data_IF_206488716767
#
_entry.id   IF_206488716767
#
_cell.length_a   1.000
_cell.length_b   1.000
_cell.length_c   1.000
_cell.angle_alpha   90.00
_cell.angle_beta   90.00
_cell.angle_gamma   90.00
#
_symmetry.space_group_name_H-M   'P 1'
#
loop_
_entity.id
_entity.type
_entity.pdbx_description
1 polymer ?
#
# COMPACT_ATOMS: atom_id res chain seq x y z
N UNK A 1 9.36 -17.46 6.44
CA UNK A 1 9.56 -16.06 4.95
C UNK A 1 9.32 -14.47 5.07
N UNK A 2 9.92 -14.09 5.17
CA UNK A 2 9.48 -12.32 5.23
C UNK A 2 8.63 -11.97 3.45
N UNK A 3 7.97 -10.86 4.01
CA UNK A 3 7.07 -10.39 2.56
C UNK A 3 7.93 -9.47 1.84
N UNK A 4 9.22 -9.41 1.99
CA UNK A 4 10.12 -8.92 1.81
C UNK A 4 10.74 -10.14 0.80
N UNK A 5 10.82 -10.89 1.51
CA UNK A 5 11.48 -12.28 0.95
C UNK A 5 11.09 -12.21 -0.32
N UNK A 6 9.53 -12.89 -0.32
CA UNK A 6 8.75 -13.00 -1.18
C UNK A 6 8.91 -12.28 -2.73
N UNK A 7 8.35 -11.12 -2.03
CA UNK A 7 8.83 -9.86 -3.40
C UNK A 7 10.12 -9.66 -3.86
N UNK A 8 11.09 -9.57 -3.46
CA UNK A 8 12.78 -10.18 -3.78
C UNK A 8 12.37 -11.42 -4.86
N UNK A 9 12.27 -12.25 -4.24
CA UNK A 9 12.26 -14.00 -5.34
C UNK A 9 10.74 -13.27 -6.51
N UNK A 10 9.63 -12.90 -6.34
CA UNK A 10 8.90 -12.76 -7.48
C UNK A 10 9.93 -12.11 -8.45
N UNK A 11 10.37 -11.29 -8.13
CA UNK A 11 11.11 -10.74 -9.15
C UNK A 11 12.58 -11.13 -9.57
N UNK A 12 12.93 -12.12 -8.81
CA UNK A 12 13.88 -12.70 -9.22
C UNK A 12 13.21 -13.85 -10.50
N UNK A 13 12.09 -14.66 -10.08
CA UNK A 13 11.61 -15.36 -11.36
C UNK A 13 10.70 -14.94 -12.53
N UNK A 14 10.43 -13.66 -12.23
CA UNK A 14 9.46 -13.04 -12.89
C UNK A 14 9.62 -11.19 -13.37
N UNK A 15 10.83 -10.73 -13.32
CA UNK A 15 10.87 -9.56 -13.34
C UNK A 15 10.44 -8.82 -14.93
N UNK A 16 10.33 -9.37 -15.50
CA UNK A 16 9.59 -8.78 -16.79
C UNK A 16 8.99 -9.12 -16.94
N UNK A 17 8.02 -9.66 -16.41
CA UNK A 17 6.79 -9.96 -16.63
C UNK A 17 5.87 -8.77 -16.18
N UNK A 18 4.60 -8.15 -16.19
CA UNK A 18 4.02 -7.78 -16.06
C UNK A 18 3.44 -7.65 -14.84
N UNK A 19 3.96 -7.08 -13.76
CA UNK A 19 2.98 -7.17 -12.27
C UNK A 19 1.55 -6.52 -12.53
N UNK A 20 1.72 -5.57 -12.75
CA UNK A 20 0.23 -4.75 -12.84
C UNK A 20 -0.26 -4.11 -13.52
N UNK A 21 -1.65 -3.92 -13.95
CA UNK A 21 -2.25 -3.49 -15.29
C UNK A 21 -3.01 -2.14 -14.63
N UNK A 22 -3.54 -0.99 -14.99
CA UNK A 22 -4.50 -0.11 -14.50
C UNK A 22 -5.31 0.78 -15.37
N UNK A 23 -6.42 1.29 -15.70
CA UNK A 23 -6.93 2.11 -16.78
C UNK A 23 -6.43 3.60 -16.29
N UNK A 24 -5.85 4.36 -17.02
CA UNK A 24 -5.63 5.30 -16.96
C UNK A 24 -6.45 6.37 -18.38
N UNK A 25 -7.41 6.76 -17.66
CA UNK A 25 -8.74 7.06 -18.71
C UNK A 25 -9.24 6.39 -19.92
N UNK A 26 -8.79 6.33 -20.90
CA UNK A 26 -8.55 5.65 -22.01
C UNK A 26 -7.44 4.24 -22.14
N UNK A 27 -6.32 4.74 -21.61
CA UNK A 27 -4.86 4.01 -22.26
C UNK A 27 -5.02 2.93 -20.92
N UNK A 28 -4.29 1.73 -21.27
CA UNK A 28 -3.95 0.90 -20.26
C UNK A 28 -2.78 0.84 -20.05
N UNK A 29 -2.22 1.46 -18.99
CA UNK A 29 -1.05 1.04 -18.69
C UNK A 29 -0.24 -0.30 -17.81
N UNK A 30 0.87 -0.02 -17.43
CA UNK A 30 1.73 -1.64 -16.87
C UNK A 30 2.71 -0.79 -16.60
N UNK A 31 2.78 -1.97 -15.05
CA UNK A 31 4.14 -2.13 -14.93
C UNK A 31 4.66 -3.76 -14.40
N UNK A 32 6.39 -3.58 -15.10
CA UNK A 32 6.61 -5.00 -14.30
C UNK A 32 7.25 -5.17 -13.34
N UNK A 33 7.36 -6.53 -12.73
CA UNK A 33 7.76 -7.00 -11.53
C UNK A 33 8.88 -6.13 -10.87
N UNK A 34 10.01 -5.97 -12.37
CA UNK A 34 11.22 -4.94 -11.62
C UNK A 34 10.90 -3.73 -11.33
N UNK A 35 9.69 -3.14 -12.43
CA UNK A 35 9.34 -1.54 -12.32
C UNK A 35 8.63 -1.85 -10.62
N UNK A 36 8.07 -2.64 -10.31
CA UNK A 36 7.24 -2.43 -9.10
C UNK A 36 8.05 -2.87 -7.90
N UNK A 37 8.95 -3.41 -7.53
CA UNK A 37 10.19 -3.70 -6.79
C UNK A 37 11.01 -2.13 -7.01
N UNK A 38 11.67 -1.84 -8.17
CA UNK A 38 12.06 -0.42 -7.75
C UNK A 38 11.58 0.47 -7.09
N UNK A 39 10.59 0.82 -7.26
CA UNK A 39 9.49 1.51 -6.73
C UNK A 39 9.45 1.36 -5.25
N UNK A 40 8.95 0.46 -4.60
CA UNK A 40 8.63 -0.07 -3.36
C UNK A 40 10.39 0.07 -2.56
N UNK A 41 11.49 -0.11 -2.97
CA UNK A 41 12.63 0.39 -2.54
C UNK A 41 12.72 1.55 -2.50
N UNK A 42 12.40 2.29 -3.23
CA UNK A 42 12.31 3.86 -3.33
C UNK A 42 11.90 4.30 -2.30
N UNK A 43 10.44 3.95 -2.28
CA UNK A 43 9.63 4.14 -1.41
C UNK A 43 9.77 3.87 0.23
N UNK A 44 10.48 2.94 0.42
CA UNK A 44 10.65 2.27 1.77
C UNK A 44 12.15 3.06 2.10
N UNK A 45 13.01 3.10 1.62
CA UNK A 45 14.22 4.11 1.82
C UNK A 45 13.90 5.72 2.07
N UNK A 46 13.22 5.99 1.55
CA UNK A 46 12.72 7.28 1.24
C UNK A 46 12.03 7.12 3.14
N UNK A 47 10.78 6.54 3.71
CA UNK A 47 10.50 6.33 4.58
C UNK A 47 11.75 6.24 5.77
N UNK A 48 12.62 5.50 5.55
CA UNK A 48 13.45 4.99 6.68
C UNK A 48 14.54 6.22 6.86
N UNK A 49 15.06 7.00 5.60
CA UNK A 49 15.65 8.72 5.38
C UNK A 49 15.31 9.43 6.27
N UNK A 50 13.75 9.65 6.71
CA UNK A 50 12.60 10.32 7.12
C UNK A 50 12.53 9.77 8.74
N UNK A 51 12.90 8.93 9.17
CA UNK A 51 13.18 8.16 10.77
C UNK A 51 11.73 7.94 10.68
N UNK A 52 11.04 7.31 9.86
CA UNK A 52 9.85 6.04 10.00
C UNK A 52 9.96 4.49 10.69
N UNK A 53 11.23 4.40 10.89
CA UNK A 53 11.45 2.94 11.57
C UNK A 53 10.44 3.16 12.52
N UNK A 54 9.48 2.01 12.73
CA UNK A 54 8.95 1.40 14.10
C UNK A 54 8.00 2.18 14.25
N UNK A 55 7.33 3.11 13.57
CA UNK A 55 6.11 3.95 13.13
C UNK A 55 5.18 3.16 12.64
N UNK A 56 3.91 4.26 12.74
CA UNK A 56 3.23 3.51 12.17
C UNK A 56 2.45 4.52 11.17
N UNK A 57 1.99 4.08 9.45
CA UNK A 57 1.74 5.17 8.31
C UNK A 57 0.81 4.78 7.99
N UNK A 58 -0.48 5.40 8.12
CA UNK A 58 -1.81 5.55 7.34
C UNK A 58 -2.02 5.16 6.11
N UNK A 59 -3.21 4.91 5.21
CA UNK A 59 -2.95 5.02 4.11
C UNK A 59 -4.93 5.10 3.47
N UNK A 60 -4.89 5.83 3.15
CA UNK A 60 -6.45 6.22 2.55
C UNK A 60 -6.49 6.53 1.14
N UNK A 61 -6.79 5.72 0.23
CA UNK A 61 -7.30 5.71 -0.81
C UNK A 61 -8.10 4.63 -1.74
N UNK A 62 -8.36 4.86 -3.05
CA UNK A 62 -8.77 3.53 -3.71
C UNK A 62 -8.06 3.08 -4.15
N UNK A 63 -8.17 1.75 -4.77
CA UNK A 63 -7.31 0.58 -5.50
C UNK A 63 -6.24 1.56 -6.64
N UNK A 64 -4.77 1.79 -6.53
CA UNK A 64 -4.14 1.87 -7.42
C UNK A 64 -3.46 1.67 -7.24
N UNK A 65 -1.52 1.98 -7.97
CA UNK A 65 -0.79 1.29 -7.95
C UNK A 65 0.21 2.02 -7.15
N UNK A 66 0.37 3.03 -7.12
CA UNK A 66 0.57 3.97 -6.00
C UNK A 66 0.61 4.10 -4.71
N UNK A 67 -0.85 3.25 -4.57
CA UNK A 67 -1.38 2.70 -3.08
C UNK A 67 -0.66 1.68 -2.41
N UNK A 68 -0.47 0.47 -3.70
CA UNK A 68 0.04 -0.86 -3.18
C UNK A 68 1.28 -0.63 -3.29
N UNK A 69 2.41 0.23 -4.00
CA UNK A 69 3.55 0.33 -3.96
C UNK A 69 3.91 1.17 -2.75
N UNK A 70 2.92 1.26 -1.86
CA UNK A 70 3.33 2.31 -0.49
C UNK A 70 3.20 1.51 0.27
N UNK A 71 2.05 0.87 0.70
CA UNK A 71 1.70 -0.35 1.64
C UNK A 71 2.91 -1.25 1.65
N UNK A 72 3.61 -2.09 0.34
CA UNK A 72 4.68 -2.78 0.07
C UNK A 72 6.06 -1.76 0.92
N UNK A 73 6.05 -0.62 0.47
CA UNK A 73 7.38 0.06 1.21
C UNK A 73 7.30 0.21 2.42
N UNK A 74 5.96 0.63 3.19
CA UNK A 74 5.72 0.53 4.16
C UNK A 74 5.79 -0.80 5.38
N UNK A 75 5.72 -1.95 4.81
CA UNK A 75 5.54 -3.08 5.65
C UNK A 75 7.03 -3.90 5.43
N UNK A 76 7.69 -3.59 3.85
CA UNK A 76 9.23 -4.17 4.22
C UNK A 76 9.98 -3.06 4.30
N UNK A 77 10.09 -1.92 5.30
CA UNK A 77 11.02 -1.14 5.89
C UNK A 77 10.64 -1.22 7.74
N UNK A 78 10.60 -2.11 8.06
CA UNK A 78 10.03 -2.25 9.59
C UNK A 78 9.15 -1.01 10.14
N UNK A 79 8.36 -0.98 9.39
CA UNK A 79 7.36 0.13 9.43
C UNK A 79 5.79 -0.44 9.51
N UNK A 80 4.98 0.21 10.23
CA UNK A 80 3.49 -0.66 10.27
C UNK A 80 2.29 -0.20 9.07
N UNK A 81 1.99 -0.73 8.66
CA UNK A 81 0.82 0.24 7.60
C UNK A 81 -0.46 0.20 8.33
N UNK A 82 -1.23 1.30 7.82
CA UNK A 82 -2.46 1.21 8.55
C UNK A 82 -3.62 1.72 7.54
N UNK A 83 -3.98 0.41 6.74
CA UNK A 83 -4.63 1.08 5.79
C UNK A 83 -6.31 1.21 6.20
N UNK A 84 -7.17 2.14 6.09
CA UNK A 84 -8.26 2.80 6.34
C UNK A 84 -9.21 2.62 4.82
N UNK A 85 -10.39 2.53 4.71
CA UNK A 85 -11.66 2.30 4.46
C UNK A 85 -11.48 3.65 3.53
N UNK A 86 -11.57 3.89 2.56
CA UNK A 86 -11.46 5.66 1.83
C UNK A 86 -13.04 5.98 1.66
N UNK A 87 -14.33 5.34 1.96
CA UNK A 87 -15.31 5.53 1.82
C UNK A 87 -15.97 5.79 3.21
N UNK A 88 -14.97 5.90 4.16
CA UNK A 88 -14.95 6.35 5.76
C UNK A 88 -15.28 8.13 5.44
N UNK A 89 -16.47 8.45 6.45
CA UNK A 89 -16.14 9.78 6.82
C UNK A 89 -14.92 10.68 7.35
N UNK A 90 -14.78 12.12 7.63
CA UNK A 90 -13.66 12.33 7.94
C UNK A 90 -12.98 12.44 9.02
N UNK A 91 -14.32 11.84 9.51
CA UNK A 91 -14.25 12.38 11.14
C UNK A 91 -14.10 11.01 11.61
N UNK A 92 -14.36 9.96 11.40
CA UNK A 92 -13.86 8.76 11.07
C UNK A 92 -12.89 8.50 10.95
N UNK A 93 -12.34 8.55 9.88
CA UNK A 93 -10.71 8.56 9.63
C UNK A 93 -9.50 9.13 10.40
N UNK A 94 -10.20 10.48 10.90
CA UNK A 94 -9.65 11.21 11.79
C UNK A 94 -9.26 10.27 13.37
N UNK A 95 -10.69 9.71 13.92
CA UNK A 95 -10.05 9.21 14.82
C UNK A 95 -9.83 7.78 14.57
N UNK A 96 -9.67 7.00 13.43
CA UNK A 96 -8.48 6.29 13.26
C UNK A 96 -7.42 6.04 13.64
N UNK A 97 -6.69 7.37 12.03
CA UNK A 97 -5.68 7.72 12.48
C UNK A 97 -5.06 7.88 13.95
N UNK A 98 -5.59 8.84 14.69
CA UNK A 98 -5.63 9.06 16.04
C UNK A 98 -5.00 7.70 17.06
N UNK A 99 -6.22 6.72 17.13
CA UNK A 99 -6.28 5.52 17.57
C UNK A 99 -5.01 4.56 16.86
N UNK A 100 -4.57 4.67 15.90
CA UNK A 100 -3.61 3.77 15.05
C UNK A 100 -2.82 4.58 15.30
N UNK A 101 -2.48 5.66 16.49
CA UNK A 101 -1.24 6.38 16.53
C UNK A 101 -0.51 7.03 15.17
N UNK A 102 -0.58 7.03 14.19
CA UNK A 102 0.00 6.90 12.75
C UNK A 102 0.62 8.28 13.03
N UNK A 103 1.63 8.28 12.52
CA UNK A 103 2.63 9.86 12.13
C UNK A 103 2.97 9.99 11.19
N UNK A 104 2.46 9.39 9.73
CA UNK A 104 2.53 9.85 8.82
C UNK A 104 0.97 9.12 8.06
N UNK A 105 0.68 9.82 6.52
CA UNK A 105 -0.15 9.24 5.91
C UNK A 105 -0.07 9.30 4.42
N UNK A 106 -0.32 8.58 3.60
CA UNK A 106 -0.64 8.12 2.16
C UNK A 106 -1.75 8.76 1.77
N UNK A 107 -1.97 9.68 0.99
CA UNK A 107 -3.61 10.11 0.84
C UNK A 107 -3.74 10.12 -0.77
N UNK A 108 -4.75 9.83 -1.38
CA UNK A 108 -5.51 9.72 -2.39
C UNK A 108 -6.01 11.36 -2.78
N UNK A 109 -5.55 11.71 -4.15
CA UNK A 109 -6.05 13.09 -4.15
C UNK A 109 -7.61 13.06 -4.56
N UNK A 110 -8.51 12.38 -4.43
CA UNK A 110 -9.80 11.95 -4.40
C UNK A 110 -10.07 12.59 -2.67
N UNK A 111 -9.23 12.52 -1.62
CA UNK A 111 -9.28 12.86 -0.19
C UNK A 111 -9.19 14.28 -0.35
N UNK A 112 -7.93 14.61 -0.67
CA UNK A 112 -7.43 16.30 -0.82
C UNK A 112 -8.52 17.32 -0.20
N UNK A 113 -9.77 17.31 -0.13
CA UNK A 113 -10.41 18.11 0.65
C UNK A 113 -10.67 18.02 1.99
N UNK A 114 -10.38 17.18 2.49
CA UNK A 114 -9.52 16.46 3.94
C UNK A 114 -8.66 16.42 4.72
N UNK A 115 -7.99 17.13 3.68
CA UNK A 115 -6.38 17.29 4.45
C UNK A 115 -6.16 18.10 5.65
N UNK A 116 -7.05 19.75 5.29
CA UNK A 116 -6.72 20.39 6.46
C UNK A 116 -7.36 19.99 7.95
N UNK A 117 -8.19 19.18 7.35
CA UNK A 117 -8.97 18.61 8.75
C UNK A 117 -8.33 17.78 9.27
N UNK A 118 -7.35 16.85 8.54
CA UNK A 118 -6.67 15.73 9.24
C UNK A 118 -5.06 16.69 10.13
N UNK A 119 -4.56 17.37 9.55
CA UNK A 119 -3.45 18.47 10.05
C UNK A 119 -4.30 18.89 11.15
N UNK A 120 -4.90 19.50 11.01
CA UNK A 120 -5.84 20.31 12.54
C UNK A 120 -6.12 19.48 13.57
N UNK A 121 -6.55 17.90 13.30
CA UNK A 121 -7.21 17.04 14.44
C UNK A 121 -5.97 15.72 14.46
N UNK A 122 -5.18 15.81 13.72
CA UNK A 122 -4.07 14.43 14.28
C UNK A 122 -2.94 14.72 14.70
N UNK A 123 -2.51 15.05 15.69
CA UNK A 123 -1.17 15.60 16.22
C UNK A 123 0.05 14.74 16.26
N UNK A 124 -0.28 13.79 15.84
CA UNK A 124 0.61 12.77 15.64
C UNK A 124 1.42 13.04 14.43
N UNK A 125 0.47 13.56 13.32
CA UNK A 125 0.98 13.55 12.33
C UNK A 125 1.98 14.45 11.54
N UNK A 126 2.69 13.90 11.23
CA UNK A 126 4.06 14.62 10.91
C UNK A 126 4.08 14.85 9.19
N UNK A 127 3.84 14.01 8.75
CA UNK A 127 3.89 14.23 7.18
C UNK A 127 2.68 13.48 6.28
N UNK A 128 1.96 14.15 4.89
CA UNK A 128 1.90 13.40 4.29
C UNK A 128 2.06 13.47 2.85
N UNK A 129 1.87 12.01 2.60
CA UNK A 129 2.28 11.99 0.81
C UNK A 129 1.06 11.75 0.35
N UNK A 130 0.94 12.93 -1.15
CA UNK A 130 -0.42 12.47 -1.66
C UNK A 130 0.22 11.14 -2.46
N UNK A 131 -1.07 10.43 -3.07
CA UNK A 131 -0.59 8.87 -3.95
C UNK A 131 -0.86 10.03 -5.38
N UNK A 132 0.04 10.57 -5.67
CA UNK A 132 -0.29 11.47 -6.94
C UNK A 132 1.37 11.71 -7.30
N UNK A 133 1.97 11.43 -8.54
CA UNK A 133 3.56 12.19 -9.03
C UNK A 133 3.20 13.20 -9.14
N UNK A 134 2.45 14.02 -9.79
CA UNK A 134 2.32 15.89 -9.33
C UNK A 134 1.43 16.03 -8.96
N UNK A 135 1.81 16.82 -7.62
CA UNK A 135 0.87 17.95 -7.05
C UNK A 135 1.29 19.15 -7.32
N UNK A 136 0.67 20.29 -7.80
CA UNK A 136 0.35 21.55 -7.29
C UNK A 136 -0.17 21.58 -5.92
N UNK A 137 0.37 23.07 -5.80
CA UNK A 137 -0.27 24.00 -4.22
C UNK A 137 -0.05 23.20 -3.08
N UNK A 138 0.60 22.39 -2.85
CA UNK A 138 0.85 21.73 -1.90
C UNK A 138 1.06 22.69 0.23
N UNK A 139 0.70 22.36 0.88
CA UNK A 139 0.75 22.97 1.93
C UNK A 139 2.22 22.70 2.94
N UNK A 140 2.73 22.99 3.46
CA UNK A 140 3.80 22.42 4.39
C UNK A 140 3.65 21.56 4.90
N UNK A 141 4.46 20.37 4.79
CA UNK A 141 4.37 18.77 5.53
C UNK A 141 3.29 18.32 4.41
N UNK A 142 3.44 18.53 3.42
CA UNK A 142 2.39 17.45 2.42
C UNK A 142 3.55 17.46 0.88
N UNK A 143 3.87 16.43 0.29
CA UNK A 143 4.72 15.97 -0.67
C UNK A 143 3.94 14.71 -1.70
N UNK A 144 4.44 15.04 -2.80
CA UNK A 144 4.02 13.76 -3.51
C UNK A 144 5.04 12.93 -3.53
N UNK A 145 3.95 11.82 -3.77
CA UNK A 145 4.63 10.38 -3.78
C UNK A 145 6.10 10.27 -4.75
N UNK A 146 6.57 11.08 -5.21
CA UNK A 146 8.02 10.86 -6.17
C UNK A 146 8.56 11.91 -5.45
N UNK A 147 8.44 13.22 -4.71
CA UNK A 147 9.02 13.32 -3.83
C UNK A 147 10.21 12.83 -3.02
N UNK A 148 9.34 12.18 -2.30
CA UNK A 148 9.21 10.52 -1.16
C UNK A 148 10.14 9.47 -2.05
N UNK A 149 9.73 9.09 -3.47
CA UNK A 149 10.75 8.04 -4.41
C UNK A 149 12.07 8.72 -5.09
N UNK A 150 11.99 9.83 -4.90
CA UNK A 150 13.12 10.64 -5.28
C UNK A 150 14.35 10.87 -4.29
N UNK A 151 14.15 10.92 -3.04
CA UNK A 151 14.51 11.02 -1.66
C UNK A 151 15.02 9.32 -1.32
N UNK A 152 14.50 8.68 -1.42
CA UNK A 152 14.54 7.12 -1.24
C UNK A 152 15.83 6.42 -2.74
N UNK A 153 15.89 6.83 -3.82
CA UNK A 153 16.90 6.62 -4.77
C UNK A 153 18.02 7.29 -4.34
N UNK A 154 18.04 8.34 -3.42
CA UNK A 154 19.28 8.91 -3.15
C UNK A 154 19.65 8.62 -1.87
N UNK A 155 19.08 7.67 -0.87
CA UNK A 155 19.28 7.23 -0.02
C UNK A 155 20.57 6.23 0.22
N UNK A 156 21.02 6.18 1.37
CA UNK A 156 21.57 4.63 1.82
C UNK A 156 21.23 3.75 1.46
N UNK A 157 22.08 2.57 1.40
CA UNK A 157 21.17 1.22 1.13
C UNK A 157 21.03 1.11 2.60
N UNK A 158 19.80 0.46 2.44
CA UNK A 158 18.94 -0.26 3.90
C UNK A 158 18.89 -1.35 4.15
N UNK A 159 19.80 -1.30 4.79
CA UNK A 159 20.31 -2.75 5.58
C UNK A 159 19.13 -3.21 6.75
N UNK A 160 18.36 -2.57 7.11
CA UNK A 160 16.92 -3.01 7.98
C UNK A 160 16.39 -4.43 7.01
N UNK A 161 15.88 -5.27 8.38
CA UNK A 161 15.07 -6.57 8.19
C UNK A 161 13.83 -6.37 9.06
N UNK A 162 12.62 -6.67 8.79
CA UNK A 162 11.31 -6.84 9.83
C UNK A 162 11.72 -8.05 10.56
N UNK A 163 11.76 -8.18 11.88
CA UNK A 163 11.78 -9.13 11.89
C UNK A 163 10.20 -10.31 11.51
N UNK A 164 10.35 -11.12 11.94
CA UNK A 164 8.92 -11.84 11.56
C UNK A 164 7.48 -12.27 12.17
N UNK A 165 7.73 -11.65 14.09
CA UNK A 165 7.00 -11.48 14.83
C UNK A 165 6.99 -9.86 14.75
N UNK A 166 7.41 -8.76 13.87
CA UNK A 166 7.17 -7.68 14.06
C UNK A 166 5.58 -7.45 13.20
N UNK A 167 4.79 -6.41 13.74
CA UNK A 167 3.65 -5.85 13.31
C UNK A 167 3.76 -5.64 12.03
N UNK A 168 3.28 -6.51 10.78
CA UNK A 168 3.22 -5.67 9.31
C UNK A 168 2.05 -4.32 9.52
N UNK A 169 0.98 -4.98 9.72
CA UNK A 169 -0.14 -4.25 9.08
C UNK A 169 -1.03 -3.96 10.29
N UNK A 170 -1.84 -2.89 10.99
CA UNK A 170 -3.33 -2.93 11.49
C UNK A 170 -4.41 -2.22 10.26
N UNK A 171 -5.23 -3.58 10.87
CA UNK A 171 -6.30 -3.79 9.76
C UNK A 171 -7.87 -3.92 10.52
N UNK A 172 -8.35 -2.10 10.20
CA UNK A 172 -9.45 -1.98 11.08
C UNK A 172 -10.89 -2.85 10.83
N UNK A 173 -11.57 -3.52 11.86
CA UNK A 173 -12.72 -4.31 11.39
C UNK A 173 -14.15 -3.63 11.98
N UNK A 174 -15.54 -4.11 12.09
CA UNK A 174 -16.02 -3.59 11.92
C UNK A 174 -16.58 -4.08 13.65
N UNK A 175 -16.21 -3.65 14.54
CA UNK A 175 -16.41 -4.91 15.89
C UNK A 175 -18.43 -4.70 16.12
N UNK A 176 -18.23 -5.95 16.74
CA UNK A 176 -20.08 -6.53 17.24
C UNK A 176 -20.38 -5.09 18.67
N UNK A 177 -19.61 -4.51 18.84
CA UNK A 177 -19.31 -3.43 19.93
C UNK A 177 -19.82 -2.24 19.44
N UNK A 178 -19.57 -1.82 18.13
CA UNK A 178 -20.30 -0.67 17.82
C UNK A 178 -19.08 0.45 17.15
N UNK A 179 -17.62 0.11 17.74
CA UNK A 179 -16.41 0.22 17.29
C UNK A 179 -15.31 -0.35 16.99
N UNK A 180 -14.94 0.27 15.68
CA UNK A 180 -14.23 -0.62 14.26
C UNK A 180 -12.73 -0.76 15.58
N UNK A 181 -12.29 -2.29 15.55
CA UNK A 181 -10.92 -2.73 16.11
C UNK A 181 -9.89 -3.04 15.34
N UNK A 182 -8.80 -2.52 15.83
CA UNK A 182 -7.61 -2.58 14.85
C UNK A 182 -6.72 -4.22 15.21
N UNK A 183 -6.72 -4.95 14.24
CA UNK A 183 -6.36 -6.77 14.20
C UNK A 183 -4.85 -5.99 13.87
N UNK A 184 -3.73 -6.39 14.51
CA UNK A 184 -2.69 -6.06 14.07
C UNK A 184 -2.13 -7.93 13.46
N UNK A 185 -1.64 -7.67 12.41
CA UNK A 185 -0.78 -8.78 11.62
C UNK A 185 0.55 -8.65 11.51
N UNK A 186 1.22 -9.73 12.14
CA UNK A 186 2.49 -9.64 11.72
C UNK A 186 3.43 -10.27 10.51
N UNK A 187 4.64 -10.32 10.41
CA UNK A 187 4.95 -10.47 8.86
C UNK A 187 5.00 -11.93 8.51
N UNK A 188 4.72 -12.52 10.00
CA UNK A 188 4.67 -14.22 9.49
C UNK A 188 2.95 -14.67 9.34
N UNK A 189 1.81 -13.87 10.20
CA UNK A 189 0.80 -13.78 9.74
C UNK A 189 0.37 -13.63 8.25
N UNK A 190 1.06 -12.81 7.53
CA UNK A 190 0.81 -12.34 6.12
C UNK A 190 1.67 -13.33 5.51
N UNK A 191 2.95 -13.81 5.57
CA UNK A 191 3.53 -14.75 4.90
C UNK A 191 3.14 -16.00 4.47
N UNK A 192 2.71 -16.53 6.18
CA UNK A 192 2.14 -17.69 6.40
C UNK A 192 0.65 -18.17 5.18
N UNK A 193 -0.38 -16.97 5.93
CA UNK A 193 -1.28 -17.35 4.50
C UNK A 193 -0.77 -17.55 3.11
N UNK A 194 -0.41 -16.26 2.46
CA UNK A 194 0.39 -16.41 1.10
C UNK A 194 0.66 -17.83 0.97
N UNK A 195 1.63 -18.62 1.70
CA UNK A 195 1.93 -19.89 1.47
C UNK A 195 0.60 -20.67 1.61
N UNK A 196 0.30 -21.20 2.60
CA UNK A 196 -0.82 -22.15 3.02
C UNK A 196 -1.60 -22.03 1.63
N UNK A 197 -2.12 -20.81 0.94
CA UNK A 197 -2.98 -20.94 -0.04
C UNK A 197 -2.42 -21.90 -1.35
N UNK A 198 -3.24 -22.54 -1.94
CA UNK A 198 -2.77 -23.37 -3.11
C UNK A 198 -3.32 -23.40 -4.59
N UNK A 199 -3.36 -21.79 -4.39
CA UNK A 199 -3.75 -21.56 -5.81
C UNK A 199 -2.33 -21.13 -6.27
N UNK A 200 -2.25 -21.80 -8.02
CA UNK A 200 -1.15 -21.47 -8.78
C UNK A 200 -1.88 -21.15 -10.23
N UNK A 201 -1.33 -19.71 -10.09
CA UNK A 201 -1.33 -19.44 -11.63
C UNK A 201 0.10 -19.36 -12.43
N UNK A 202 -0.60 -19.49 -14.06
CA UNK A 202 0.70 -19.36 -14.79
C UNK A 202 1.44 -18.30 -15.11
N UNK A 203 2.95 -17.21 -15.30
CA UNK A 203 3.22 -16.28 -15.03
C UNK A 203 2.79 -15.70 -16.12
N UNK A 204 2.13 -14.10 -16.07
CA UNK A 204 1.32 -13.14 -16.69
C UNK A 204 -0.44 -13.58 -16.86
N UNK A 205 -0.45 -14.57 -16.06
CA UNK A 205 -2.18 -14.80 -15.79
C UNK A 205 -3.02 -13.46 -15.32
N UNK A 206 -3.90 -12.88 -16.09
CA UNK A 206 -4.52 -11.85 -15.58
C UNK A 206 -5.41 -12.15 -14.21
N UNK A 207 -4.76 -11.32 -13.04
CA UNK A 207 -6.41 -11.34 -12.18
C UNK A 207 -6.64 -10.15 -11.80
N UNK A 208 -8.35 -9.94 -11.81
CA UNK A 208 -8.66 -8.91 -11.94
C UNK A 208 -9.06 -8.95 -10.45
N UNK A 209 -8.56 -7.45 -9.71
CA UNK A 209 -8.35 -7.33 -8.15
C UNK A 209 -9.48 -6.17 -8.07
N UNK A 210 -10.95 -6.74 -7.81
CA UNK A 210 -12.16 -6.19 -7.64
C UNK A 210 -12.01 -5.75 -6.10
N UNK A 211 -12.00 -6.17 -4.79
CA UNK A 211 -12.29 -5.84 -3.55
C UNK A 211 -11.42 -4.48 -3.24
N UNK A 212 -11.85 -3.90 -2.31
CA UNK A 212 -11.66 -2.79 -1.68
C UNK A 212 -10.01 -3.10 -1.29
N UNK A 213 -8.79 -2.18 -2.06
CA UNK A 213 -7.38 -2.24 -1.35
C UNK A 213 -6.95 -2.38 -0.23
N UNK A 214 -8.27 -2.01 1.35
CA UNK A 214 -7.83 -1.66 2.44
C UNK A 214 -8.28 -3.41 2.76
N UNK A 215 -8.92 -4.05 2.63
CA UNK A 215 -9.38 -5.44 3.11
C UNK A 215 -7.96 -6.25 2.75
N UNK A 216 -8.01 -7.01 4.51
CA UNK A 216 -6.73 -8.33 4.68
C UNK A 216 -6.99 -9.04 3.66
N UNK A 217 -8.26 -10.18 2.81
CA UNK A 217 -8.33 -10.23 2.03
C UNK A 217 -7.76 -10.01 0.35
N UNK A 218 -8.28 -9.13 -0.04
CA UNK A 218 -7.56 -8.55 -1.19
C UNK A 218 -5.58 -8.38 -1.51
N UNK A 219 -5.69 -7.74 -0.12
CA UNK A 219 -4.32 -7.66 0.31
C UNK A 219 -3.26 -9.25 -0.09
N UNK A 220 -3.91 -9.97 0.78
CA UNK A 220 -3.32 -11.35 0.85
C UNK A 220 -3.62 -12.22 -0.32
N UNK A 221 -4.39 -12.03 -0.88
CA UNK A 221 -4.92 -13.12 -1.84
C UNK A 221 -4.69 -12.51 -3.70
N UNK A 222 -5.50 -10.96 -3.83
CA UNK A 222 -4.82 -10.51 -4.93
C UNK A 222 -3.24 -10.20 -5.09
N UNK A 223 -3.30 -9.27 -4.06
CA UNK A 223 -1.86 -8.58 -4.32
C UNK A 223 -0.70 -9.64 -3.90
N UNK A 224 -0.27 -9.97 -2.44
CA UNK A 224 0.17 -11.19 -1.95
C UNK A 224 0.92 -12.50 -2.23
N UNK A 225 0.13 -12.93 -2.84
CA UNK A 225 -0.46 -14.39 -3.51
C UNK A 225 -0.41 -14.27 -4.77
N UNK A 226 -0.95 -13.11 -5.38
CA UNK A 226 -1.17 -12.97 -7.32
C UNK A 226 0.70 -12.75 -7.65
N UNK A 227 1.28 -12.02 -6.62
CA UNK A 227 2.33 -11.61 -7.18
C UNK A 227 3.48 -12.53 -6.54
N UNK A 228 3.39 -13.92 -5.51
CA UNK A 228 4.13 -15.16 -5.65
C UNK A 228 3.84 -16.09 -6.66
N UNK A 229 3.16 -15.55 -7.21
CA UNK A 229 2.58 -16.92 -8.64
C UNK A 229 3.12 -16.01 -9.90
N UNK A 230 3.33 -15.33 -10.09
CA UNK A 230 4.24 -14.04 -11.07
C UNK A 230 2.43 -13.52 -12.13
N UNK A 231 1.35 -13.35 -11.09
CA UNK A 231 0.00 -12.81 -12.40
C UNK A 231 0.67 -11.53 -12.54
N UNK A 232 -0.55 -11.21 -13.34
CA UNK A 232 -0.77 -9.97 -13.65
C UNK A 232 -1.13 -9.24 -13.27
N UNK A 233 -1.83 -7.91 -11.85
CA UNK A 233 -3.08 -7.71 -11.57
C UNK A 233 -3.73 -6.52 -12.19
N UNK A 234 -4.80 -6.97 -12.20
CA UNK A 234 -5.51 -5.57 -13.11
C UNK A 234 -6.41 -5.10 -12.33
N UNK A 235 -5.98 -3.81 -12.03
CA UNK A 235 -6.84 -2.62 -11.04
C UNK A 235 -7.94 -2.16 -11.99
N UNK A 236 -9.03 -2.82 -10.90
CA UNK A 236 -10.45 -2.62 -11.11
C UNK A 236 -10.77 -0.97 -10.59
N UNK A 237 -10.98 0.05 -11.30
CA UNK A 237 -11.43 1.12 -11.08
C UNK A 237 -12.55 1.80 -10.42
N UNK A 238 -13.59 0.34 -10.63
CA UNK A 238 -15.08 0.45 -10.10
C UNK A 238 -15.67 -0.58 -10.52
N UNK A 239 -16.46 -1.19 -9.25
CA UNK A 239 -17.61 -2.41 -9.51
C UNK A 239 -18.27 -1.92 -10.61
N UNK A 240 -18.72 -0.61 -10.76
CA UNK A 240 -19.69 -0.24 -11.73
C UNK A 240 -18.77 -0.73 -13.28
N UNK A 241 -17.56 -0.94 -13.14
CA UNK A 241 -16.40 -1.00 -14.25
C UNK A 241 -16.21 -2.26 -14.47
N UNK A 242 -16.76 -3.32 -14.35
CA UNK A 242 -16.25 -4.53 -14.04
C UNK A 242 -16.56 -5.13 -14.75
N UNK A 243 -17.40 -5.11 -15.96
CA UNK A 243 -17.51 -5.61 -16.73
C UNK A 243 -16.89 -5.00 -18.27
N UNK A 244 -16.68 -3.69 -18.49
CA UNK A 244 -15.79 -2.91 -19.23
C UNK A 244 -14.22 -3.25 -18.88
N UNK A 245 -14.26 -3.56 -17.86
CA UNK A 245 -12.57 -3.67 -17.49
C UNK A 245 -12.08 -5.32 -17.37
N UNK A 246 -13.28 -5.90 -17.86
CA UNK A 246 -12.64 -7.58 -18.50
C UNK A 246 -12.96 -7.60 -19.46
N UNK A 247 -13.09 -7.10 -20.44
CA UNK A 247 -13.37 -7.17 -22.10
C UNK A 247 -11.95 -6.07 -22.72
#
# INVERSE_FOLDING_TARGET
>A
MLIREILEESVQKFGEVKAVKWLNRKEVLERSYSEMLRNVISIRKGLLAEDFAGKHIALIGTSSVEWIESYLGIITGCITAVPLDAALPCEELIDLINRSDSEALFLSPKHRPYLEAFLANCPKLQKVWMLQEEVEDLPSGVYSINELRAMGKSAAEDASCPDAEAIATIIFTSGTTGKSKGVMLTQNNLASNVEAVKISAEPGTAMLSVLPIHHAFCLVMDWLKGFSQGATICINDSLLHMVRNMS
#
